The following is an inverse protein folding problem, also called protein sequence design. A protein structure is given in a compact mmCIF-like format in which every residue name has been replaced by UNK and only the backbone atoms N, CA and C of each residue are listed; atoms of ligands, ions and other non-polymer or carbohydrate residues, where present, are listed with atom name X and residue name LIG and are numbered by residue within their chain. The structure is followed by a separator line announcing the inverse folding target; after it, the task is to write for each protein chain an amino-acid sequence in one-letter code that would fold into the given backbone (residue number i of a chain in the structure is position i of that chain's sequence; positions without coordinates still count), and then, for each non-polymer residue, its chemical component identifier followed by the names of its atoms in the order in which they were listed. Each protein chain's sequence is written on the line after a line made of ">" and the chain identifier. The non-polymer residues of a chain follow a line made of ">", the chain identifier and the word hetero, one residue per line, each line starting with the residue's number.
data_IF_239959765216
#
_entry.id   IF_239959765216
#
_cell.length_a   1.000
_cell.length_b   1.000
_cell.length_c   1.000
_cell.angle_alpha   90.00
_cell.angle_beta   90.00
_cell.angle_gamma   90.00
#
_symmetry.space_group_name_H-M   'P 1'
#
loop_
_entity.id
_entity.type
_entity.pdbx_description
1 polymer ?
#
# COMPACT_ATOMS: atom_id res chain seq x y z
N UNK A 1 -13.88 33.11 14.62
CA UNK A 1 -15.32 33.22 13.59
C UNK A 1 -16.44 32.51 14.06
N UNK A 2 -17.50 32.78 14.27
CA UNK A 2 -18.38 32.16 14.97
C UNK A 2 -19.00 31.27 13.98
N UNK A 3 -19.10 29.62 13.55
CA UNK A 3 -19.18 29.20 12.34
C UNK A 3 -20.55 28.47 12.51
N UNK A 4 -20.62 27.65 13.90
CA UNK A 4 -21.42 26.62 14.52
C UNK A 4 -22.18 27.06 14.65
N UNK A 5 -23.30 26.12 13.86
CA UNK A 5 -25.13 26.62 13.73
C UNK A 5 -25.40 27.58 12.51
N UNK A 6 -24.50 28.14 12.43
CA UNK A 6 -24.77 29.26 10.77
C UNK A 6 -25.40 28.26 9.52
N UNK A 7 -25.72 29.08 8.77
CA UNK A 7 -26.32 28.50 6.91
C UNK A 7 -24.56 28.88 6.35
N UNK A 8 -23.36 29.25 6.94
CA UNK A 8 -22.30 28.81 6.41
C UNK A 8 -21.68 27.71 6.86
N UNK A 9 -21.90 27.47 7.93
CA UNK A 9 -21.06 25.64 8.40
C UNK A 9 -21.72 24.40 7.47
N UNK A 10 -22.94 25.10 7.39
CA UNK A 10 -24.40 24.15 6.39
C UNK A 10 -23.30 24.18 4.78
N UNK A 11 -23.49 25.16 4.14
CA UNK A 11 -23.12 25.52 3.07
C UNK A 11 -21.54 24.82 3.05
N UNK A 12 -20.33 24.97 3.83
CA UNK A 12 -19.16 24.70 3.56
C UNK A 12 -19.22 22.97 4.22
N UNK A 13 -19.86 22.49 4.84
CA UNK A 13 -20.08 21.32 4.72
C UNK A 13 -20.45 20.62 3.57
N UNK A 14 -21.56 21.22 2.65
CA UNK A 14 -21.63 20.57 1.48
C UNK A 14 -20.82 20.55 0.22
N UNK A 15 -20.12 22.09 0.37
CA UNK A 15 -19.23 21.96 -0.21
C UNK A 15 -17.69 21.25 -0.15
N UNK A 16 -17.22 20.99 1.10
CA UNK A 16 -16.34 20.10 1.69
C UNK A 16 -16.57 18.35 0.95
N UNK A 17 -18.19 17.97 1.21
CA UNK A 17 -18.32 16.86 0.49
C UNK A 17 -18.98 16.39 -0.94
N UNK A 18 -18.78 17.70 -1.72
CA UNK A 18 -18.93 18.13 -3.13
C UNK A 18 -17.47 17.66 -3.39
N UNK A 19 -16.38 18.46 -2.69
CA UNK A 19 -15.31 18.07 -3.19
C UNK A 19 -14.84 17.04 -3.22
N UNK A 20 -14.60 16.05 -1.68
CA UNK A 20 -14.13 14.92 -1.82
C UNK A 20 -14.79 13.93 -2.75
N UNK A 21 -16.29 14.06 -3.41
CA UNK A 21 -16.70 13.61 -4.18
C UNK A 21 -16.24 13.69 -6.01
N UNK A 22 -15.72 14.68 -6.21
CA UNK A 22 -15.34 15.20 -7.47
C UNK A 22 -14.13 14.71 -7.38
N UNK A 23 -13.19 15.08 -6.45
CA UNK A 23 -11.76 14.55 -6.53
C UNK A 23 -12.22 12.63 -6.52
N UNK A 24 -12.72 12.08 -6.33
CA UNK A 24 -12.88 10.58 -5.98
C UNK A 24 -13.12 10.11 -7.68
N UNK A 25 -13.98 11.04 -8.25
CA UNK A 25 -14.26 10.31 -9.83
C UNK A 25 -13.34 10.98 -10.31
N UNK A 26 -12.74 12.60 -10.37
CA UNK A 26 -11.84 12.65 -11.13
C UNK A 26 -10.71 11.58 -11.14
N UNK A 27 -10.51 10.80 -9.92
CA UNK A 27 -9.21 9.91 -9.80
C UNK A 27 -9.71 8.44 -10.98
N UNK A 28 -10.99 8.12 -10.75
CA UNK A 28 -11.27 7.10 -11.44
C UNK A 28 -11.63 7.00 -13.22
N UNK A 29 -11.96 8.72 -13.21
CA UNK A 29 -11.70 9.03 -14.59
C UNK A 29 -10.72 9.30 -15.53
N UNK A 30 -9.60 9.34 -14.15
CA UNK A 30 -7.97 9.55 -14.99
C UNK A 30 -7.65 7.90 -15.39
N UNK A 31 -8.08 6.83 -14.16
CA UNK A 31 -7.90 5.57 -13.93
C UNK A 31 -8.14 5.08 -15.59
N UNK A 32 -9.53 5.52 -16.20
CA UNK A 32 -10.36 5.12 -17.59
C UNK A 32 -9.42 5.64 -18.66
N UNK A 33 -9.11 6.86 -18.67
CA UNK A 33 -8.47 7.43 -19.15
C UNK A 33 -7.15 7.15 -19.93
N UNK A 34 -6.37 6.65 -18.68
CA UNK A 34 -5.00 5.91 -18.84
C UNK A 34 -5.20 4.43 -19.99
N UNK A 35 -6.35 3.72 -19.60
CA UNK A 35 -6.98 2.32 -20.07
C UNK A 35 -6.95 2.73 -21.31
N UNK A 36 -7.71 3.87 -21.89
CA UNK A 36 -7.78 4.21 -22.59
C UNK A 36 -6.71 4.58 -24.17
N UNK A 37 -5.46 4.90 -23.00
CA UNK A 37 -3.81 5.54 -24.03
C UNK A 37 -4.32 6.79 -24.17
N UNK A 38 -5.32 7.71 -23.14
CA UNK A 38 -5.44 8.55 -23.33
C UNK A 38 -4.77 9.96 -22.42
N UNK A 39 -3.35 9.84 -22.22
CA UNK A 39 -2.50 9.94 -21.10
C UNK A 39 -2.74 11.81 -20.79
N UNK A 40 -2.56 12.41 -21.82
CA UNK A 40 -3.09 14.01 -21.60
C UNK A 40 -4.63 14.25 -20.45
N UNK A 41 -5.70 13.29 -20.86
CA UNK A 41 -6.83 13.40 -20.35
C UNK A 41 -6.66 12.79 -19.50
N UNK A 42 -5.66 11.50 -19.02
CA UNK A 42 -5.88 11.45 -17.86
C UNK A 42 -4.89 12.33 -16.50
N UNK A 43 -4.03 13.16 -16.99
CA UNK A 43 -3.36 13.80 -16.36
C UNK A 43 -4.16 14.82 -15.54
N UNK A 44 -4.86 15.37 -16.90
CA UNK A 44 -5.72 16.84 -16.02
C UNK A 44 -6.37 16.27 -15.27
N UNK A 45 -7.23 15.07 -15.41
CA UNK A 45 -8.45 14.59 -14.52
C UNK A 45 -7.61 14.18 -12.95
N UNK A 46 -5.94 13.70 -13.20
CA UNK A 46 -5.43 13.95 -11.80
C UNK A 46 -4.71 14.91 -11.23
N UNK A 47 -4.49 16.02 -11.84
CA UNK A 47 -4.41 17.56 -12.09
C UNK A 47 -5.41 18.14 -11.02
N UNK A 48 -6.66 17.96 -12.15
CA UNK A 48 -8.12 18.57 -11.10
C UNK A 48 -8.37 17.66 -9.75
N UNK A 49 -7.76 16.46 -9.58
CA UNK A 49 -8.40 15.47 -9.00
C UNK A 49 -7.71 16.27 -7.60
N UNK A 50 -6.33 16.37 -7.57
CA UNK A 50 -5.52 17.53 -6.19
C UNK A 50 -5.78 18.40 -6.41
N UNK A 51 -6.77 19.40 -7.13
CA UNK A 51 -6.94 20.90 -6.70
C UNK A 51 -8.26 20.42 -6.20
N UNK A 52 -8.95 19.59 -6.53
CA UNK A 52 -10.36 19.88 -5.27
C UNK A 52 -10.29 18.94 -3.99
N UNK A 53 -8.62 18.48 -3.96
CA UNK A 53 -8.25 18.06 -2.72
C UNK A 53 -7.76 19.25 -1.75
N UNK A 54 -7.02 20.33 -2.37
CA UNK A 54 -6.55 21.53 -1.76
C UNK A 54 -7.94 22.10 -1.85
N UNK A 55 -8.92 22.30 -2.10
CA UNK A 55 -10.44 22.86 -1.61
C UNK A 55 -10.45 22.25 -0.87
N UNK A 56 -10.99 20.93 -0.64
CA UNK A 56 -11.41 20.60 0.38
C UNK A 56 -10.53 20.61 1.66
N UNK A 57 -9.17 20.49 1.49
CA UNK A 57 -8.45 21.06 2.90
C UNK A 57 -8.63 22.62 3.52
N UNK A 58 -8.76 23.47 2.66
CA UNK A 58 -9.46 24.22 2.94
C UNK A 58 -10.88 24.66 4.01
N UNK A 59 -11.70 23.86 3.45
CA UNK A 59 -13.05 23.93 3.69
C UNK A 59 -12.68 23.27 5.30
N UNK A 60 -12.11 21.72 5.17
CA UNK A 60 -12.04 21.24 6.46
C UNK A 60 -11.28 22.42 7.65
N UNK A 61 -10.61 22.99 7.25
CA UNK A 61 -9.79 23.80 8.05
C UNK A 61 -10.71 25.20 8.72
N UNK A 62 -11.63 25.54 7.89
CA UNK A 62 -13.11 26.62 8.15
C UNK A 62 -13.82 25.60 8.87
N UNK A 63 -14.37 24.18 8.93
CA UNK A 63 -15.19 23.58 9.99
C UNK A 63 -14.36 23.53 11.22
N UNK A 64 -12.78 23.70 11.04
CA UNK A 64 -12.11 23.38 12.51
C UNK A 64 -10.97 22.60 12.55
N UNK A 65 -11.07 21.87 11.13
CA UNK A 65 -9.39 21.28 11.13
C UNK A 65 -9.52 19.88 11.99
N UNK A 66 -8.69 19.28 12.23
CA UNK A 66 -8.07 18.06 12.85
C UNK A 66 -7.68 18.58 14.11
N UNK A 67 -8.66 17.88 15.09
CA UNK A 67 -8.39 18.03 16.28
C UNK A 67 -6.82 17.50 17.18
N UNK A 68 -6.18 17.38 18.13
CA UNK A 68 -5.39 16.34 19.03
C UNK A 68 -5.73 14.84 18.45
N UNK A 69 -4.38 14.28 18.41
CA UNK A 69 -4.60 12.81 17.94
C UNK A 69 -5.45 12.45 18.98
N UNK A 70 -5.66 12.22 20.32
CA UNK A 70 -6.57 11.65 20.88
C UNK A 70 -7.93 12.12 20.57
N UNK A 71 -8.01 13.13 20.41
CA UNK A 71 -9.04 13.85 19.77
C UNK A 71 -10.45 12.96 18.14
N UNK A 72 -8.86 12.71 17.49
CA UNK A 72 -8.77 12.23 16.42
C UNK A 72 -9.19 10.86 16.33
N UNK A 73 -8.61 10.44 17.54
CA UNK A 73 -8.75 8.55 17.14
C UNK A 73 -10.06 8.25 17.96
N UNK A 74 -10.36 9.25 18.95
CA UNK A 74 -11.87 8.98 19.45
C UNK A 74 -12.94 9.01 18.90
N UNK A 75 -12.53 9.70 17.42
CA UNK A 75 -13.80 10.01 16.68
C UNK A 75 -14.16 9.58 15.53
N UNK A 76 -12.60 8.82 15.26
CA UNK A 76 -12.53 7.69 14.31
C UNK A 76 -13.32 6.22 14.82
N UNK A 77 -12.86 5.62 16.10
CA UNK A 77 -13.39 4.96 17.05
C UNK A 77 -14.76 4.95 16.48
N UNK A 78 -15.34 6.07 16.98
CA UNK A 78 -16.76 6.59 16.92
C UNK A 78 -17.58 6.05 15.74
N UNK A 79 -17.20 6.55 15.04
CA UNK A 79 -17.28 6.06 13.43
C UNK A 79 -17.09 5.07 12.89
N UNK A 80 -16.16 4.83 12.44
CA UNK A 80 -15.79 3.20 12.38
C UNK A 80 -17.05 1.88 13.40
N UNK A 81 -17.00 2.12 14.33
CA UNK A 81 -18.22 1.56 15.57
C UNK A 81 -19.61 1.30 14.82
N UNK A 82 -19.74 2.73 14.56
CA UNK A 82 -21.08 2.94 13.95
C UNK A 82 -20.91 2.39 12.53
N UNK A 83 -20.54 2.62 11.88
CA UNK A 83 -20.07 2.10 10.63
C UNK A 83 -20.29 0.69 10.24
N UNK A 84 -19.76 0.05 11.17
CA UNK A 84 -19.60 -1.84 11.32
C UNK A 84 -20.67 -1.96 11.84
N UNK A 85 -21.33 -1.38 12.92
CA UNK A 85 -22.74 -1.73 13.89
C UNK A 85 -24.20 -1.67 13.36
N UNK A 86 -24.24 -0.48 12.47
CA UNK A 86 -25.40 0.21 12.20
C UNK A 86 -25.50 0.51 10.49
N UNK A 87 -24.37 0.94 9.79
CA UNK A 87 -24.23 1.79 8.57
C UNK A 87 -24.57 0.83 7.87
N UNK A 88 -23.45 -0.12 7.76
CA UNK A 88 -23.15 -1.16 6.89
C UNK A 88 -24.48 -2.14 7.02
N UNK A 89 -24.75 -3.24 8.09
CA UNK A 89 -25.52 -3.75 8.41
C UNK A 89 -27.08 -3.58 7.73
N UNK A 90 -27.24 -2.34 8.36
CA UNK A 90 -28.81 -1.61 7.98
C UNK A 90 -29.10 -1.89 6.06
N UNK A 91 -27.76 -0.76 5.51
CA UNK A 91 -27.83 -1.41 4.43
C UNK A 91 -27.53 -2.21 3.75
N UNK A 92 -26.97 -3.46 4.25
CA UNK A 92 -26.84 -4.95 3.36
C UNK A 92 -28.24 -5.42 3.59
N UNK A 93 -28.94 -5.34 4.64
CA UNK A 93 -30.52 -5.25 4.88
C UNK A 93 -31.68 -5.14 3.60
N UNK A 94 -31.03 -3.56 3.48
CA UNK A 94 -32.24 -2.93 2.26
C UNK A 94 -31.90 -3.69 1.22
N UNK A 95 -30.57 -3.62 0.68
CA UNK A 95 -30.16 -4.16 -0.58
C UNK A 95 -30.42 -5.91 -0.80
N UNK A 96 -30.44 -6.97 0.16
CA UNK A 96 -31.38 -8.27 0.40
C UNK A 96 -32.49 -8.19 0.08
N UNK A 97 -33.08 -7.48 0.99
CA UNK A 97 -34.63 -6.85 0.78
C UNK A 97 -34.97 -6.68 -0.95
N UNK A 98 -33.91 -5.20 -1.69
CA UNK A 98 -34.51 -5.00 -2.98
C UNK A 98 -34.13 -6.45 -3.77
N UNK A 99 -33.17 -7.67 -3.59
CA UNK A 99 -32.86 -8.85 -4.40
C UNK A 99 -31.38 -8.32 -4.97
N UNK A 100 -30.78 -6.93 -4.24
CA UNK A 100 -29.37 -6.79 -4.80
C UNK A 100 -28.38 -7.69 -3.70
N UNK A 101 -28.44 -8.79 -3.68
CA UNK A 101 -27.66 -10.27 -2.98
C UNK A 101 -26.46 -8.98 -3.36
N UNK A 102 -25.47 -9.19 -4.30
CA UNK A 102 -23.85 -9.07 -4.59
C UNK A 102 -23.76 -7.36 -4.03
N UNK A 103 -24.10 -6.50 -3.76
CA UNK A 103 -24.09 -5.44 -2.72
C UNK A 103 -24.52 -5.49 -1.60
N UNK A 104 -25.30 -6.81 -0.80
CA UNK A 104 -25.56 -6.67 0.61
C UNK A 104 -24.21 -7.65 0.89
N UNK A 105 -24.02 -8.54 0.00
CA UNK A 105 -22.67 -9.12 0.46
C UNK A 105 -21.17 -8.34 0.44
N UNK A 106 -21.32 -7.36 -0.42
CA UNK A 106 -20.30 -6.17 -0.05
C UNK A 106 -20.92 -5.39 1.06
N UNK A 107 -21.75 -4.71 1.54
CA UNK A 107 -21.52 -4.39 2.60
C UNK A 107 -21.63 -5.48 3.87
N UNK A 108 -22.10 -6.76 3.96
CA UNK A 108 -21.82 -7.29 4.94
C UNK A 108 -19.66 -7.41 5.21
N UNK A 109 -19.34 -7.37 4.14
CA UNK A 109 -17.69 -7.44 3.83
C UNK A 109 -17.29 -6.53 4.51
N UNK A 110 -17.70 -4.89 4.10
CA UNK A 110 -17.20 -3.79 4.66
C UNK A 110 -17.22 -3.59 6.34
N UNK A 111 -18.49 -3.80 6.98
CA UNK A 111 -18.73 -4.16 8.50
C UNK A 111 -17.60 -4.60 9.08
N UNK A 112 -16.87 -6.00 8.07
CA UNK A 112 -15.85 -6.78 9.06
C UNK A 112 -14.61 -5.75 8.87
N UNK A 113 -14.47 -4.95 7.79
CA UNK A 113 -13.45 -4.68 7.37
C UNK A 113 -13.56 -3.01 8.73
N UNK A 114 -14.69 -2.43 8.73
CA UNK A 114 -14.59 -1.07 9.58
C UNK A 114 -14.64 -1.75 10.89
N UNK A 115 -14.84 -2.71 11.56
CA UNK A 115 -14.79 -3.46 12.95
C UNK A 115 -13.04 -3.89 13.52
N UNK A 116 -12.59 -4.20 12.03
CA UNK A 116 -11.01 -3.89 12.00
C UNK A 116 -10.17 -2.68 12.53
N UNK A 117 -10.83 -1.68 12.03
CA UNK A 117 -10.53 -0.44 11.73
C UNK A 117 -10.36 0.48 13.35
N UNK A 118 -11.92 0.22 13.65
CA UNK A 118 -11.95 0.90 15.10
C UNK A 118 -11.23 -0.05 15.93
N UNK A 119 -11.02 -1.67 15.97
CA UNK A 119 -9.68 -1.99 17.03
C UNK A 119 -8.87 -1.85 16.80
N UNK A 120 -8.16 -1.66 15.43
CA UNK A 120 -6.78 -1.03 14.95
C UNK A 120 -6.51 0.26 15.74
N UNK A 121 -7.82 1.27 15.93
CA UNK A 121 -7.82 2.67 16.55
C UNK A 121 -7.94 3.05 18.31
N UNK A 122 -8.72 1.72 18.68
CA UNK A 122 -8.52 1.71 19.91
C UNK A 122 -7.05 0.98 20.71
N UNK A 123 -6.41 -0.10 20.01
CA UNK A 123 -4.85 -0.11 19.91
C UNK A 123 -3.66 1.01 19.80
N UNK A 124 -4.41 1.77 18.73
CA UNK A 124 -3.67 3.32 18.76
C UNK A 124 -3.76 4.20 20.32
N UNK A 125 -5.45 4.03 20.25
CA UNK A 125 -5.72 5.18 21.26
C UNK A 125 -4.83 4.89 22.59
N UNK A 126 -4.92 3.39 23.06
CA UNK A 126 -4.37 3.10 24.48
C UNK A 126 -2.66 3.23 24.07
N UNK A 127 -1.86 3.05 22.79
CA UNK A 127 -0.49 2.95 22.78
C UNK A 127 -0.36 4.67 23.45
N UNK A 128 -0.99 5.55 22.31
CA UNK A 128 -0.70 7.36 22.78
C UNK A 128 -1.01 7.22 24.37
N UNK A 129 -2.19 7.23 24.59
CA UNK A 129 -2.47 7.92 25.92
C UNK A 129 -1.59 6.92 26.89
N UNK A 130 -1.19 5.74 26.72
CA UNK A 130 -0.07 5.35 27.79
C UNK A 130 1.56 6.03 27.37
N UNK A 131 1.36 6.65 26.51
CA UNK A 131 3.04 7.31 25.81
C UNK A 131 3.82 6.04 25.03
N UNK A 132 3.49 4.83 24.96
CA UNK A 132 4.00 3.47 24.38
C UNK A 132 3.96 3.70 22.75
N UNK A 133 4.03 3.12 21.99
CA UNK A 133 4.20 2.62 20.35
C UNK A 133 3.54 1.47 20.16
N UNK A 134 2.82 1.47 19.36
CA UNK A 134 2.74 -0.23 18.64
C UNK A 134 3.28 -0.75 17.44
N UNK A 135 3.56 -1.84 18.02
CA UNK A 135 4.62 -3.00 17.57
C UNK A 135 5.18 -3.15 16.55
N UNK A 136 3.97 -3.00 15.86
CA UNK A 136 3.84 -3.28 14.05
C UNK A 136 3.63 -2.20 13.17
N UNK A 137 4.29 -2.28 11.92
CA UNK A 137 4.54 -1.40 10.62
C UNK A 137 3.13 -1.79 9.49
N UNK A 138 2.46 -0.31 9.11
CA UNK A 138 2.28 -0.73 7.47
C UNK A 138 3.14 -1.12 6.72
N UNK A 139 2.50 -1.78 5.35
CA UNK A 139 3.13 -1.66 4.55
C UNK A 139 3.76 -0.79 3.87
N UNK A 140 2.63 0.61 3.54
CA UNK A 140 3.39 1.67 3.24
C UNK A 140 4.41 2.05 4.14
N UNK A 141 5.13 1.98 5.44
CA UNK A 141 5.61 2.23 6.41
C UNK A 141 7.71 2.03 5.72
N UNK A 142 7.05 0.75 4.77
CA UNK A 142 8.82 0.24 4.11
C UNK A 142 8.88 0.48 2.85
N UNK A 143 7.66 0.49 2.15
CA UNK A 143 7.43 1.04 0.31
C UNK A 143 8.05 1.92 -0.18
N UNK A 144 9.02 1.21 -1.41
CA UNK A 144 9.58 2.08 -2.13
C UNK A 144 9.16 2.05 -3.44
N UNK A 145 9.97 2.93 -4.45
CA UNK A 145 9.63 3.14 -5.72
C UNK A 145 11.32 3.66 -5.99
N UNK A 146 11.96 3.53 -6.85
CA UNK A 146 13.04 3.60 -7.14
C UNK A 146 13.35 3.73 -8.59
N UNK A 147 13.64 4.86 -9.49
CA UNK A 147 13.57 5.13 -10.78
C UNK A 147 15.42 5.31 -11.09
N UNK A 148 15.91 4.28 -12.37
CA UNK A 148 16.76 4.37 -13.09
C UNK A 148 16.95 4.20 -14.33
N UNK A 149 17.53 5.23 -15.31
CA UNK A 149 17.75 5.25 -16.23
C UNK A 149 19.24 3.82 -16.60
N UNK A 150 18.72 3.61 -17.95
CA UNK A 150 19.26 2.17 -17.98
C UNK A 150 20.44 2.67 -19.58
N UNK A 151 21.98 2.74 -18.74
CA UNK A 151 23.23 3.23 -19.77
C UNK A 151 23.41 2.06 -20.30
N UNK A 152 24.30 2.78 -21.54
CA UNK A 152 25.30 1.55 -22.27
C UNK A 152 25.81 0.70 -21.45
N UNK A 153 26.94 1.04 -20.65
CA UNK A 153 27.47 0.07 -20.12
C UNK A 153 27.24 -1.16 -19.20
N UNK A 154 25.59 -0.82 -19.04
CA UNK A 154 24.75 -2.02 -18.54
C UNK A 154 24.18 -2.89 -19.30
N UNK A 155 24.00 -3.06 -20.32
CA UNK A 155 23.98 -3.27 -21.48
C UNK A 155 24.88 -4.23 -22.74
N UNK A 156 24.05 -5.59 -23.28
CA UNK A 156 25.01 -6.70 -24.07
C UNK A 156 24.75 -5.68 -25.67
N UNK A 157 25.84 -6.02 -26.62
CA UNK A 157 25.96 -5.80 -27.38
C UNK A 157 24.78 -5.87 -28.33
N UNK A 158 23.36 -5.89 -28.16
CA UNK A 158 22.36 -5.77 -28.84
C UNK A 158 21.33 -5.17 -28.01
N UNK A 159 21.96 -3.73 -27.25
CA UNK A 159 21.06 -3.16 -26.66
C UNK A 159 20.48 -3.54 -25.47
N UNK A 160 19.85 -4.69 -24.88
CA UNK A 160 19.10 -5.27 -23.75
C UNK A 160 20.00 -5.33 -22.47
N UNK A 161 19.39 -4.73 -21.68
CA UNK A 161 20.27 -4.66 -20.26
C UNK A 161 20.04 -5.97 -19.72
N UNK A 162 21.22 -6.48 -19.12
CA UNK A 162 21.75 -7.41 -18.45
C UNK A 162 21.40 -7.76 -17.03
N UNK A 163 20.75 -9.11 -17.10
CA UNK A 163 19.66 -9.47 -15.74
C UNK A 163 20.32 -9.54 -14.63
N UNK A 164 21.59 -9.26 -14.71
CA UNK A 164 22.44 -9.16 -13.44
C UNK A 164 22.40 -7.63 -12.64
N UNK A 165 22.20 -6.54 -13.65
CA UNK A 165 22.34 -5.09 -13.14
C UNK A 165 20.72 -5.09 -12.69
N UNK A 166 19.96 -5.79 -13.60
CA UNK A 166 17.81 -5.51 -12.99
C UNK A 166 18.12 -6.41 -11.89
N UNK A 167 18.57 -7.84 -11.66
CA UNK A 167 19.01 -8.07 -10.11
C UNK A 167 19.39 -7.39 -9.50
N UNK A 168 20.93 -6.49 -8.89
CA UNK A 168 21.00 -6.07 -8.55
C UNK A 168 20.51 -5.05 -7.89
N UNK A 169 19.66 -4.17 -8.75
CA UNK A 169 18.14 -3.10 -8.50
C UNK A 169 17.36 -3.70 -7.61
N UNK A 170 16.59 -4.73 -7.87
CA UNK A 170 16.01 -5.30 -7.02
C UNK A 170 16.60 -6.01 -5.45
N UNK A 171 17.42 -6.03 -5.62
CA UNK A 171 18.26 -6.75 -4.44
C UNK A 171 18.45 -5.49 -3.41
N UNK A 172 18.98 -4.73 -3.88
CA UNK A 172 19.51 -3.12 -3.44
C UNK A 172 17.66 -2.28 -3.08
N UNK A 173 16.77 -2.48 -3.17
CA UNK A 173 15.63 -2.38 -3.45
C UNK A 173 15.09 -3.40 -2.29
N UNK A 174 14.94 -4.63 -2.36
CA UNK A 174 14.71 -5.26 -1.18
C UNK A 174 15.56 -4.94 0.43
N UNK A 175 16.40 -4.88 0.26
CA UNK A 175 17.29 -4.02 1.03
C UNK A 175 16.90 -3.53 1.86
N UNK A 176 16.58 -2.28 1.20
CA UNK A 176 16.18 -0.76 1.97
C UNK A 176 14.46 -0.98 2.23
N UNK A 177 13.60 -1.96 2.17
CA UNK A 177 12.05 -2.02 2.22
C UNK A 177 13.01 -2.79 3.48
N UNK A 178 12.98 -3.83 3.00
CA UNK A 178 13.31 -4.96 4.76
C UNK A 178 14.37 -3.60 6.00
N UNK A 179 15.51 -3.07 5.31
CA UNK A 179 16.08 -2.16 6.04
C UNK A 179 15.30 -1.28 7.28
N UNK A 180 13.79 -0.35 5.98
CA UNK A 180 13.35 0.66 6.83
C UNK A 180 11.87 -0.12 7.69
N UNK A 181 12.11 -1.54 7.34
CA UNK A 181 10.85 -2.08 8.29
C UNK A 181 11.12 -2.66 9.69
N UNK A 182 12.89 -3.09 9.29
CA UNK A 182 13.34 -3.60 10.60
C UNK A 182 13.96 -2.63 11.11
N UNK A 183 14.69 -1.38 10.69
CA UNK A 183 15.28 -0.83 11.43
C UNK A 183 16.64 -1.38 12.01
N UNK A 184 17.16 -2.66 11.48
CA UNK A 184 18.16 -3.67 11.51
C UNK A 184 19.00 -3.85 10.29
N UNK A 185 19.77 -4.29 10.38
CA UNK A 185 20.77 -4.72 9.01
C UNK A 185 20.27 -6.12 8.80
N UNK A 186 19.54 -6.01 7.26
CA UNK A 186 19.30 -6.92 6.72
C UNK A 186 20.04 -8.24 5.49
N UNK A 187 20.14 -8.80 5.65
CA UNK A 187 21.08 -10.10 4.60
C UNK A 187 20.11 -10.87 3.61
N UNK A 188 19.81 -10.78 2.39
CA UNK A 188 18.98 -12.04 1.49
C UNK A 188 19.82 -12.84 1.54
N UNK A 189 18.79 -13.68 2.44
CA UNK A 189 18.72 -15.12 2.54
C UNK A 189 18.68 -16.11 1.31
N UNK A 190 17.21 -15.44 0.25
CA UNK A 190 16.51 -16.08 -0.52
C UNK A 190 15.94 -15.14 -1.84
N UNK A 191 16.20 -15.86 -2.95
CA UNK A 191 15.18 -14.98 -4.20
C UNK A 191 14.48 -15.93 -4.64
N UNK A 192 13.38 -15.50 -4.77
CA UNK A 192 12.37 -16.92 -5.41
C UNK A 192 11.31 -16.23 -6.54
N UNK A 193 11.31 -16.91 -7.40
CA UNK A 193 9.89 -16.36 -9.07
C UNK A 193 10.59 -15.61 -9.77
N UNK A 194 11.89 -15.69 -10.04
CA UNK A 194 12.16 -14.60 -10.76
C UNK A 194 11.73 -14.52 -12.23
N UNK A 195 10.94 -13.95 -12.52
CA UNK A 195 10.34 -13.95 -14.12
C UNK A 195 10.33 -12.66 -14.68
N UNK A 196 11.38 -12.92 -16.10
CA UNK A 196 11.79 -11.83 -16.73
C UNK A 196 10.62 -12.16 -17.51
N UNK A 197 9.64 -11.11 -17.48
CA UNK A 197 8.00 -10.78 -18.80
C UNK A 197 8.75 -9.86 -20.15
N UNK A 198 9.55 -9.33 -20.03
CA UNK A 198 9.43 -8.35 -20.91
C UNK A 198 10.76 -7.80 -21.33
N UNK A 199 11.92 -7.54 -22.48
CA UNK A 199 13.24 -7.41 -21.72
C UNK A 199 13.35 -5.66 -21.79
N UNK A 200 14.20 -5.18 -20.72
CA UNK A 200 14.60 -4.02 -20.77
C UNK A 200 15.64 -3.17 -21.76
N UNK A 201 16.12 -2.53 -22.66
CA UNK A 201 16.30 -1.88 -23.32
C UNK A 201 17.59 -0.69 -22.92
N UNK A 202 18.72 -0.28 -23.35
CA UNK A 202 19.14 0.92 -23.29
C UNK A 202 18.38 2.03 -23.06
N UNK A 203 18.67 2.91 -22.47
CA UNK A 203 17.49 4.02 -22.51
C UNK A 203 16.08 4.32 -21.90
N UNK A 204 15.77 2.71 -21.44
CA UNK A 204 14.86 2.78 -21.00
C UNK A 204 14.76 3.28 -19.70
N UNK A 205 13.48 4.13 -18.81
CA UNK A 205 13.65 4.40 -17.51
C UNK A 205 12.97 2.99 -16.61
N UNK A 206 13.91 2.53 -15.94
CA UNK A 206 13.51 1.31 -14.96
C UNK A 206 12.85 2.33 -13.33
N UNK A 207 11.55 1.44 -13.52
CA UNK A 207 10.45 1.45 -11.87
C UNK A 207 11.16 0.44 -11.22
N UNK A 208 11.61 0.56 -10.08
CA UNK A 208 11.59 -0.84 -9.22
C UNK A 208 10.55 -0.54 -8.20
N UNK A 209 9.38 -1.04 -7.80
CA UNK A 209 8.45 -0.93 -6.62
C UNK A 209 8.86 -2.03 -5.69
N UNK A 210 8.56 -1.73 -4.46
CA UNK A 210 8.99 -2.75 -3.19
C UNK A 210 7.83 -2.53 -2.04
N UNK A 211 7.75 -3.69 -1.79
CA UNK A 211 6.39 -3.83 -0.74
C UNK A 211 6.74 -5.03 0.18
N UNK A 212 6.21 -5.46 1.09
CA UNK A 212 7.14 -6.09 2.28
C UNK A 212 5.25 -7.04 1.82
N UNK A 213 5.32 -8.43 2.10
CA UNK A 213 4.38 -9.52 1.48
C UNK A 213 3.89 -9.97 2.58
N UNK A 214 5.08 -10.24 3.86
CA UNK A 214 4.68 -11.43 4.66
C UNK A 214 6.18 -10.83 5.63
N UNK A 215 6.03 -10.94 7.37
CA UNK A 215 6.74 -11.16 8.26
C UNK A 215 6.47 -11.97 9.12
N UNK A 216 7.88 -12.76 9.53
CA UNK A 216 8.09 -13.85 10.40
C UNK A 216 8.24 -13.47 11.46
N UNK A 217 8.92 -14.10 12.79
CA UNK A 217 10.21 -13.22 13.76
C UNK A 217 11.56 -12.32 12.91
N UNK A 218 12.12 -13.15 12.74
CA UNK A 218 12.87 -12.46 11.87
C UNK A 218 13.34 -12.31 10.65
N UNK A 219 12.34 -12.62 9.46
CA UNK A 219 12.37 -12.56 8.23
C UNK A 219 11.63 -12.29 7.47
N UNK A 220 12.06 -11.29 6.60
CA UNK A 220 10.59 -10.51 5.86
C UNK A 220 10.46 -10.92 4.58
N UNK A 221 9.48 -11.23 3.69
CA UNK A 221 9.03 -11.36 1.90
C UNK A 221 8.95 -10.09 1.76
N UNK A 222 9.23 -9.76 0.94
CA UNK A 222 9.56 -7.96 -0.19
C UNK A 222 9.47 -8.68 -1.50
N UNK A 223 8.12 -8.47 -2.27
CA UNK A 223 7.88 -8.36 -3.58
C UNK A 223 8.39 -6.92 -4.07
N UNK A 224 9.20 -7.36 -5.21
CA UNK A 224 9.91 -6.23 -6.19
C UNK A 224 9.11 -6.72 -7.33
N UNK A 225 8.36 -5.63 -8.00
CA UNK A 225 7.92 -5.05 -9.42
C UNK A 225 8.79 -4.17 -10.09
N UNK A 226 9.03 -4.75 -11.22
CA UNK A 226 10.04 -3.78 -12.30
C UNK A 226 9.29 -3.55 -13.34
N UNK A 227 8.87 -2.15 -13.74
CA UNK A 227 8.57 -1.59 -14.87
C UNK A 227 9.53 -0.80 -15.65
N UNK A 228 9.54 -0.75 -17.24
CA UNK A 228 10.09 0.17 -17.64
C UNK A 228 9.22 1.19 -18.27
N UNK A 229 9.68 2.28 -18.45
CA UNK A 229 8.98 3.69 -19.10
C UNK A 229 9.98 4.04 -20.15
N UNK A 230 9.33 4.08 -21.73
CA UNK A 230 9.81 4.96 -22.84
C UNK A 230 9.72 6.35 -22.31
N UNK A 231 10.53 6.85 -21.79
CA UNK A 231 11.05 8.56 -21.97
C UNK A 231 10.65 9.23 -22.93
N UNK A 232 10.29 9.40 -24.50
CA UNK A 232 9.79 10.06 -25.36
C UNK A 232 8.47 9.40 -25.81
N UNK A 233 7.95 8.18 -25.45
CA UNK A 233 6.36 7.66 -26.03
C UNK A 233 5.87 7.64 -25.03
N UNK A 234 5.80 7.79 -23.36
CA UNK A 234 5.46 7.63 -21.98
C UNK A 234 5.01 5.79 -22.02
N UNK A 235 5.40 5.17 -22.76
CA UNK A 235 5.29 3.45 -22.97
C UNK A 235 5.28 3.04 -21.89
N UNK A 236 4.49 2.44 -21.15
CA UNK A 236 5.23 1.66 -19.57
C UNK A 236 4.84 -0.03 -19.76
N UNK A 237 5.49 -0.54 -19.51
CA UNK A 237 5.35 -2.16 -19.43
C UNK A 237 6.08 -2.52 -18.25
N UNK A 238 5.44 -3.91 -17.59
CA UNK A 238 6.26 -4.51 -17.02
C UNK A 238 7.05 -5.81 -17.40
N UNK A 239 8.21 -5.28 -16.50
CA UNK A 239 9.66 -6.11 -17.33
C UNK A 239 9.63 -7.52 -16.38
N UNK A 240 9.88 -7.36 -14.58
CA UNK A 240 10.13 -8.57 -14.11
C UNK A 240 9.34 -8.45 -12.81
N UNK A 241 9.24 -9.67 -12.25
CA UNK A 241 8.99 -9.51 -10.90
C UNK A 241 9.29 -10.94 -10.01
N UNK A 242 9.86 -10.48 -8.63
CA UNK A 242 10.38 -11.64 -7.87
C UNK A 242 10.03 -11.36 -6.59
N UNK A 243 10.06 -12.50 -5.53
CA UNK A 243 9.92 -12.38 -4.19
C UNK A 243 11.46 -12.28 -3.48
N UNK A 244 11.84 -11.66 -2.56
CA UNK A 244 12.90 -11.63 -1.53
C UNK A 244 12.85 -12.17 -0.25
N UNK A 245 13.51 -13.10 0.17
CA UNK A 245 13.65 -13.16 1.78
C UNK A 245 14.62 -12.77 2.16
N UNK A 246 14.65 -11.66 2.96
CA UNK A 246 15.39 -11.21 3.96
C UNK A 246 15.42 -11.63 5.03
N UNK A 247 16.74 -11.86 6.16
CA UNK A 247 16.64 -11.97 7.58
C UNK A 247 17.24 -10.89 7.92
N UNK A 248 17.01 -10.28 9.13
CA UNK A 248 17.26 -8.79 10.18
C UNK A 248 18.44 -9.51 10.81
N UNK A 249 19.52 -9.02 11.07
CA UNK A 249 20.39 -9.61 11.80
C UNK A 249 21.29 -8.51 12.94
N UNK A 250 21.96 -9.19 13.89
CA UNK A 250 22.63 -8.15 14.31
C UNK A 250 23.92 -8.12 14.05
N UNK A 251 24.98 -7.65 14.88
CA UNK A 251 26.82 -7.09 14.21
C UNK A 251 27.32 -8.77 14.12
N UNK A 252 26.91 -9.74 14.81
CA UNK A 252 27.30 -11.04 14.85
C UNK A 252 27.06 -11.67 14.48
N UNK A 253 25.99 -11.13 13.08
CA UNK A 253 25.18 -11.86 11.78
C UNK A 253 24.25 -13.06 12.91
N UNK A 254 23.95 -12.65 14.00
CA UNK A 254 22.81 -13.54 14.36
C UNK A 254 21.09 -12.81 13.99
N UNK A 255 19.98 -13.55 13.86
CA UNK A 255 19.32 -13.33 13.99
C UNK A 255 18.29 -12.46 14.56
N UNK A 256 17.66 -11.47 14.35
CA UNK A 256 17.25 -10.46 15.52
C UNK A 256 15.67 -10.34 15.15
N UNK A 257 14.42 -10.08 16.32
CA UNK A 257 13.22 -9.90 15.74
C UNK A 257 12.61 -8.96 15.15
N UNK A 258 11.95 -8.89 14.18
CA UNK A 258 11.43 -7.77 13.46
C UNK A 258 10.29 -7.20 13.75
N UNK A 259 9.81 -5.91 13.56
CA UNK A 259 7.84 -5.13 14.14
C UNK A 259 7.16 -6.32 13.05
N UNK A 260 5.92 -7.19 13.61
CA UNK A 260 5.11 -7.35 12.93
C UNK A 260 4.78 -6.60 11.58
N UNK A 261 3.94 -7.32 10.81
CA UNK A 261 3.07 -6.31 9.30
C UNK A 261 1.96 -6.27 9.94
N UNK A 262 1.15 -5.11 9.88
CA UNK A 262 -0.09 -4.25 9.86
C UNK A 262 -0.80 -4.37 8.40
N UNK A 263 -1.38 -5.36 7.96
CA UNK A 263 -2.11 -5.63 6.98
C UNK A 263 -3.43 -4.90 6.96
N UNK A 264 -4.32 -3.96 6.14
CA UNK A 264 -5.35 -3.10 5.74
C UNK A 264 -6.29 -3.28 5.20
N UNK A 265 -5.35 -3.54 3.59
CA UNK A 265 -6.32 -3.80 2.36
C UNK A 265 -6.47 -5.41 1.87
N UNK A 266 -7.75 -5.58 1.46
CA UNK A 266 -7.89 -6.99 0.82
C UNK A 266 -6.30 -7.84 -0.04
N UNK A 267 -5.67 -6.35 -0.61
CA UNK A 267 -4.79 -6.61 -1.32
C UNK A 267 -3.64 -7.51 -0.10
N UNK A 268 -3.40 -6.22 0.73
CA UNK A 268 -2.72 -7.10 1.83
C UNK A 268 -2.84 -8.28 2.26
N UNK A 269 -4.05 -8.10 3.13
CA UNK A 269 -4.14 -9.54 3.18
C UNK A 269 -3.73 -10.77 2.52
N UNK A 270 -4.77 -10.87 1.35
CA UNK A 270 -4.00 -11.94 0.91
C UNK A 270 -3.09 -12.00 0.39
N UNK A 271 -1.83 -10.68 -0.54
CA UNK A 271 -0.63 -11.28 0.30
C UNK A 271 0.03 -11.91 1.07
N UNK A 272 -0.51 -11.18 2.46
CA UNK A 272 -0.41 -12.11 3.63
C UNK A 272 -0.52 -13.59 3.57
N UNK A 273 -1.36 -13.86 3.64
CA UNK A 273 -1.64 -15.39 3.48
C UNK A 273 -1.09 -16.21 2.20
N UNK A 274 -0.32 -15.56 1.46
CA UNK A 274 -0.22 -16.59 0.26
C UNK A 274 1.52 -16.57 0.71
N UNK A 275 2.14 -15.33 0.82
CA UNK A 275 3.51 -15.15 2.03
C UNK A 275 3.65 -16.11 3.23
N UNK A 276 2.61 -16.17 3.97
CA UNK A 276 2.39 -17.45 5.17
C UNK A 276 2.65 -19.02 4.76
N UNK A 277 1.86 -19.00 3.42
CA UNK A 277 1.91 -20.29 2.61
C UNK A 277 2.89 -20.70 2.41
N UNK A 278 3.67 -19.69 1.55
CA UNK A 278 5.15 -19.70 0.95
C UNK A 278 6.22 -20.38 2.33
N UNK A 279 6.09 -19.27 3.33
CA UNK A 279 6.73 -19.65 4.35
C UNK A 279 6.60 -20.97 5.15
N UNK A 280 5.61 -21.62 4.82
CA UNK A 280 5.34 -22.92 5.80
C UNK A 280 6.03 -23.95 4.65
N UNK A 281 5.89 -23.85 3.49
CA UNK A 281 6.26 -24.67 2.53
C UNK A 281 8.29 -24.74 2.75
N UNK A 282 8.81 -23.52 2.62
CA UNK A 282 9.85 -23.31 2.53
C UNK A 282 10.08 -23.94 4.30
N UNK A 283 9.89 -23.90 5.36
CA UNK A 283 10.32 -24.76 6.68
C UNK A 283 10.06 -26.33 6.61
N UNK A 284 8.89 -26.47 5.83
CA UNK A 284 8.65 -28.08 5.70
C UNK A 284 9.83 -28.56 5.27
N UNK A 285 10.45 -28.07 4.21
CA UNK A 285 11.36 -28.62 2.98
C UNK A 285 12.36 -28.30 3.80
N UNK A 286 13.27 -27.24 4.47
CA UNK A 286 14.37 -27.16 4.99
C UNK A 286 14.70 -28.54 6.13
N UNK A 287 13.48 -28.62 7.13
CA UNK A 287 13.28 -30.30 7.73
C UNK A 287 13.34 -31.38 7.54
N UNK A 288 13.25 -31.28 5.78
CA UNK A 288 13.53 -32.85 5.49
C UNK A 288 15.10 -32.94 4.65
N UNK A 289 15.94 -31.83 4.78
CA UNK A 289 16.97 -31.60 3.93
C UNK A 289 18.11 -32.16 5.20
N UNK A 290 17.47 -32.04 6.87
CA UNK A 290 18.23 -32.25 8.03
C UNK A 290 18.40 -33.84 8.36
N UNK A 291 17.51 -35.06 7.98
CA UNK A 291 17.69 -35.78 8.31
C UNK A 291 17.94 -37.07 7.24
N UNK A 292 19.01 -36.36 6.11
CA UNK A 292 19.88 -37.31 5.40
C UNK A 292 21.29 -37.28 5.65
#
# INVERSE_FOLDING_TARGET
>A
MQLKGSNTEEKLRRAFVRELHARANYTYFADAARQAGLEQVADLFSATAQNEAEHAAHEFTFLGGAGDTISNLKLAIEREYEEATKLYPEAAQVAEEEGFKEIAEFFNRMSKVEAKHEKNFLELLEAVDSGSTIKGRTVGHSTIEMAQLMLPHQTNPAGFVHGGELMKLMDNAAGVVAARHSRANPVTAMVEDINFLNPVRVGDLVLVHGKITFVSRSSMEVKIDVETENLFTGQRQQALSAYYVMVAVDLGGKPVEVPPLIVTTEEEERFFAEGLTRYQARKTKGNKGMNR
#
